data_IF_859183798956
#
_entry.id   IF_859183798956
#
_cell.length_a   1.000
_cell.length_b   1.000
_cell.length_c   1.000
_cell.angle_alpha   90.00
_cell.angle_beta   90.00
_cell.angle_gamma   90.00
#
_symmetry.space_group_name_H-M   'P 1'
#
loop_
_entity.id
_entity.type
_entity.pdbx_description
1 polymer ?
#
# COMPACT_ATOMS: atom_id res chain seq x y z
N UNK A 1 -4.44 23.76 -7.31
CA UNK A 1 -5.71 23.01 -7.88
C UNK A 1 -5.94 22.03 -7.32
N UNK A 2 -5.55 21.82 -5.77
CA UNK A 2 -5.98 20.82 -5.45
C UNK A 2 -7.53 21.05 -4.06
N UNK A 3 -7.14 22.72 -3.68
CA UNK A 3 -7.95 22.87 -3.06
C UNK A 3 -9.71 22.56 -3.82
N UNK A 4 -9.70 23.28 -5.22
CA UNK A 4 -11.18 23.49 -5.43
C UNK A 4 -11.96 21.83 -5.85
N UNK A 5 -10.96 20.71 -6.22
CA UNK A 5 -11.25 19.25 -6.22
C UNK A 5 -11.81 19.06 -4.72
N UNK A 6 -10.86 19.85 -3.73
CA UNK A 6 -11.07 19.08 -2.13
C UNK A 6 -13.19 20.10 -1.97
N UNK A 7 -13.21 20.77 -2.57
CA UNK A 7 -13.97 21.50 -2.17
C UNK A 7 -15.66 21.20 -3.20
N UNK A 8 -15.21 20.95 -3.88
CA UNK A 8 -16.25 19.67 -4.49
C UNK A 8 -16.44 18.53 -4.26
N UNK A 9 -15.49 17.56 -3.63
CA UNK A 9 -15.83 16.35 -3.54
C UNK A 9 -16.43 16.54 -1.64
N UNK A 10 -15.88 17.31 -0.71
CA UNK A 10 -16.66 17.85 0.03
C UNK A 10 -17.79 18.21 0.39
N UNK A 11 -18.23 19.15 -0.52
CA UNK A 11 -19.60 19.29 -0.86
C UNK A 11 -20.87 18.48 -1.66
N UNK A 12 -19.99 17.79 -2.37
CA UNK A 12 -20.74 16.35 -2.92
C UNK A 12 -21.51 15.35 -1.85
N UNK A 13 -19.90 15.01 -0.74
CA UNK A 13 -20.38 14.00 -0.08
C UNK A 13 -21.37 14.60 1.33
N UNK A 14 -21.32 16.21 1.71
CA UNK A 14 -22.12 16.71 2.58
C UNK A 14 -23.44 16.49 2.41
N UNK A 15 -23.71 16.87 1.16
CA UNK A 15 -25.05 16.77 0.40
C UNK A 15 -25.45 15.55 0.03
N UNK A 16 -24.76 14.54 -0.45
CA UNK A 16 -25.31 13.21 -0.59
C UNK A 16 -25.54 12.51 0.93
N UNK A 17 -25.02 12.46 1.38
CA UNK A 17 -25.04 11.12 2.69
C UNK A 17 -25.97 11.51 3.74
N UNK A 18 -27.01 10.87 4.26
CA UNK A 18 -27.27 11.32 5.59
C UNK A 18 -27.22 11.46 6.15
N UNK A 19 -26.70 12.31 7.16
CA UNK A 19 -26.61 13.06 8.15
C UNK A 19 -27.19 12.06 9.21
N UNK A 20 -26.22 10.35 9.82
CA UNK A 20 -26.64 9.92 10.85
C UNK A 20 -25.53 10.55 11.81
N UNK A 21 -26.01 10.99 13.30
CA UNK A 21 -25.49 11.60 13.76
C UNK A 21 -24.78 10.91 14.66
N UNK A 22 -23.25 10.81 14.84
CA UNK A 22 -21.92 9.62 14.91
C UNK A 22 -22.23 9.54 16.48
N UNK A 23 -22.58 10.83 17.20
CA UNK A 23 -22.72 10.87 18.83
C UNK A 23 -23.90 11.28 19.25
N UNK A 24 -25.11 10.23 19.62
CA UNK A 24 -26.27 10.78 19.94
C UNK A 24 -26.37 10.43 21.44
N UNK A 25 -25.36 9.91 22.12
CA UNK A 25 -25.19 10.02 23.51
C UNK A 25 -23.90 9.99 24.36
N UNK A 26 -23.01 10.11 24.85
CA UNK A 26 -22.06 10.27 25.52
C UNK A 26 -20.94 10.24 25.65
N UNK A 27 -19.83 10.58 26.28
CA UNK A 27 -18.48 11.18 26.49
C UNK A 27 -17.82 10.43 25.42
N UNK A 28 -16.82 11.21 24.58
CA UNK A 28 -15.89 10.62 23.78
C UNK A 28 -14.77 9.47 24.39
N UNK A 29 -15.03 9.34 25.47
CA UNK A 29 -13.64 8.89 26.27
C UNK A 29 -14.63 7.08 26.28
N UNK A 30 -16.42 7.02 26.33
CA UNK A 30 -17.10 5.85 26.51
C UNK A 30 -16.58 5.13 24.55
N UNK A 31 -17.15 6.18 24.10
CA UNK A 31 -16.84 5.43 22.55
C UNK A 31 -16.24 5.20 22.41
N UNK A 32 -14.70 6.05 22.65
CA UNK A 32 -13.31 5.02 22.61
C UNK A 32 -12.94 3.88 23.19
N UNK A 33 -13.25 3.79 24.29
CA UNK A 33 -13.25 2.82 24.77
C UNK A 33 -14.12 1.00 24.17
N UNK A 34 -14.99 2.02 24.32
CA UNK A 34 -16.00 0.76 23.14
C UNK A 34 -15.52 0.26 22.06
N UNK A 35 -14.89 1.27 21.43
CA UNK A 35 -14.39 0.56 20.06
C UNK A 35 -12.84 -0.24 20.11
N UNK A 36 -11.49 0.56 21.05
CA UNK A 36 -11.00 -0.94 21.67
C UNK A 36 -11.09 -1.41 21.95
N UNK A 37 -12.41 -2.17 22.86
CA UNK A 37 -13.22 -3.47 23.53
C UNK A 37 -13.68 -4.14 22.32
N UNK A 38 -13.97 -3.78 21.06
CA UNK A 38 -14.35 -4.16 19.87
C UNK A 38 -13.44 -4.85 18.95
N UNK A 39 -12.37 -3.87 19.24
CA UNK A 39 -11.18 -4.16 18.29
C UNK A 39 -10.52 -5.44 19.01
N UNK A 40 -10.02 -5.52 20.30
CA UNK A 40 -9.41 -6.46 21.08
C UNK A 40 -9.93 -7.46 20.45
N UNK A 41 -11.62 -7.66 20.43
CA UNK A 41 -12.86 -9.04 20.10
C UNK A 41 -12.32 -9.12 19.02
N UNK A 42 -12.26 -8.13 17.80
CA UNK A 42 -12.39 -8.62 16.61
C UNK A 42 -10.78 -8.92 16.34
N UNK A 43 -9.44 -8.85 17.45
CA UNK A 43 -8.53 -9.63 16.79
C UNK A 43 -8.64 -10.95 17.59
N UNK A 44 -9.21 -11.07 18.46
CA UNK A 44 -9.27 -12.85 19.06
C UNK A 44 -10.30 -13.33 17.92
N UNK A 45 -11.13 -13.10 17.51
CA UNK A 45 -11.84 -13.32 16.23
C UNK A 45 -11.15 -14.14 14.99
N UNK A 46 -9.56 -13.04 14.75
CA UNK A 46 -9.52 -13.74 13.15
C UNK A 46 -8.40 -14.74 13.50
N UNK A 47 -8.48 -15.52 14.62
CA UNK A 47 -8.05 -16.94 14.64
C UNK A 47 -9.27 -17.94 14.28
N UNK A 48 -10.42 -17.63 14.53
CA UNK A 48 -11.52 -18.51 14.01
C UNK A 48 -11.49 -18.08 12.54
N UNK A 49 -11.02 -17.69 11.52
CA UNK A 49 -11.23 -17.42 10.29
C UNK A 49 -9.90 -17.68 9.27
N UNK A 50 -9.58 -19.25 8.88
CA UNK A 50 -8.47 -19.67 8.44
C UNK A 50 -7.54 -18.67 7.31
N UNK A 51 -7.14 -18.47 7.06
CA UNK A 51 -6.09 -17.70 6.17
C UNK A 51 -5.69 -15.81 6.62
N UNK A 52 -6.97 -15.58 7.71
CA UNK A 52 -7.01 -14.24 7.21
C UNK A 52 -6.06 -13.36 8.30
N UNK A 53 -5.93 -14.09 9.38
CA UNK A 53 -4.58 -13.40 10.56
C UNK A 53 -3.45 -13.70 9.61
N UNK A 54 -2.51 -14.65 8.72
CA UNK A 54 -1.95 -15.02 7.68
C UNK A 54 -1.84 -13.31 6.45
N UNK A 55 -2.88 -13.26 5.96
CA UNK A 55 -3.11 -12.47 5.08
C UNK A 55 -2.99 -11.14 5.43
N UNK A 56 -3.39 -10.19 6.91
CA UNK A 56 -3.20 -9.01 7.92
C UNK A 56 -1.75 -9.13 7.99
N UNK A 57 -0.66 -10.28 8.60
CA UNK A 57 0.27 -9.87 8.71
C UNK A 57 1.19 -10.30 7.58
N UNK A 58 0.84 -10.86 6.52
CA UNK A 58 1.23 -10.78 5.48
C UNK A 58 1.41 -9.37 4.41
N UNK A 59 0.02 -8.39 4.98
CA UNK A 59 -0.09 -7.28 4.45
C UNK A 59 0.36 -5.94 4.85
N UNK A 60 1.04 -6.10 6.06
CA UNK A 60 1.51 -5.07 6.77
C UNK A 60 3.12 -5.10 6.19
N UNK A 61 4.03 -6.71 5.91
CA UNK A 61 5.22 -6.14 4.95
C UNK A 61 5.07 -5.65 3.95
N UNK A 62 4.00 -6.59 2.95
CA UNK A 62 4.28 -5.45 1.15
C UNK A 62 3.26 -4.23 1.27
N UNK A 63 2.26 -4.10 1.99
CA UNK A 63 2.49 -2.61 2.32
C UNK A 63 3.38 -1.62 2.55
N UNK A 64 3.57 -1.55 3.37
CA UNK A 64 4.95 -1.25 4.20
C UNK A 64 6.26 -0.97 3.15
N UNK A 65 6.80 -1.90 2.56
CA UNK A 65 7.32 -2.16 1.38
C UNK A 65 7.29 -1.26 0.19
N UNK A 66 6.07 -1.44 -0.33
CA UNK A 66 5.29 -0.74 -1.35
C UNK A 66 5.26 1.00 -0.99
N UNK A 67 4.74 1.28 -0.08
CA UNK A 67 4.40 2.80 0.63
C UNK A 67 5.85 3.20 0.47
N UNK A 68 7.05 2.76 1.51
CA UNK A 68 8.26 2.95 1.62
C UNK A 68 9.14 2.89 0.17
N UNK A 69 8.85 1.99 -0.86
CA UNK A 69 9.57 2.03 -2.10
C UNK A 69 8.79 3.68 -3.36
N UNK A 70 7.37 3.92 -2.67
CA UNK A 70 6.76 5.13 -3.25
C UNK A 70 7.70 6.17 -2.76
N UNK A 71 7.55 6.19 -1.45
CA UNK A 71 7.99 7.30 -1.02
C UNK A 71 9.63 7.91 -1.25
N UNK A 72 10.29 7.18 -1.38
CA UNK A 72 11.51 6.89 -1.49
C UNK A 72 11.93 6.98 -2.84
N UNK A 73 11.51 6.60 -3.65
CA UNK A 73 11.77 6.20 -5.21
C UNK A 73 12.58 7.81 -5.73
N UNK A 74 11.87 8.84 -5.42
CA UNK A 74 12.74 9.94 -6.09
C UNK A 74 14.11 10.05 -5.29
N UNK A 75 14.03 10.33 -3.89
CA UNK A 75 15.22 10.39 -3.39
C UNK A 75 16.50 9.24 -3.92
N UNK A 76 16.03 8.14 -4.30
CA UNK A 76 16.95 6.88 -4.02
C UNK A 76 17.26 6.82 -5.64
N UNK A 77 16.64 7.58 -6.45
CA UNK A 77 17.39 7.57 -8.12
C UNK A 77 18.07 9.02 -8.06
N UNK A 78 17.92 10.04 -7.70
CA UNK A 78 18.57 11.08 -7.58
C UNK A 78 19.82 10.97 -6.62
N UNK A 79 20.13 10.36 -5.77
CA UNK A 79 21.34 10.16 -5.11
C UNK A 79 22.36 9.08 -5.51
N UNK A 80 21.65 8.11 -5.55
CA UNK A 80 22.08 6.77 -6.28
C UNK A 80 22.68 7.04 -7.82
N UNK A 81 22.38 7.28 -8.83
CA UNK A 81 22.02 7.56 -10.38
C UNK A 81 22.19 8.97 -10.73
N UNK A 82 22.25 9.99 -9.73
CA UNK A 82 22.50 11.51 -9.90
C UNK A 82 21.60 11.94 -10.98
N UNK A 83 20.40 11.15 -11.25
CA UNK A 83 18.99 11.76 -11.83
C UNK A 83 19.12 13.04 -11.70
N UNK A 84 18.48 13.70 -12.51
CA UNK A 84 18.28 15.56 -13.12
C UNK A 84 17.31 15.03 -12.30
N UNK A 85 16.23 16.54 -11.77
CA UNK A 85 14.49 16.86 -11.53
C UNK A 85 13.89 15.94 -12.66
N UNK A 86 14.05 16.71 -13.83
CA UNK A 86 13.19 16.56 -15.51
C UNK A 86 13.16 14.92 -15.54
N UNK A 87 14.54 13.87 -15.41
CA UNK A 87 14.51 12.63 -15.70
C UNK A 87 13.40 11.91 -14.34
N UNK A 88 13.66 12.09 -12.89
CA UNK A 88 12.86 11.83 -11.74
C UNK A 88 11.49 12.20 -12.46
N UNK A 89 10.81 13.15 -13.04
CA UNK A 89 9.68 13.52 -13.45
C UNK A 89 9.34 12.08 -14.20
N UNK A 90 10.09 12.10 -14.87
CA UNK A 90 10.06 10.96 -16.02
C UNK A 90 9.76 9.60 -15.75
N UNK A 91 10.75 9.44 -14.76
CA UNK A 91 10.60 7.87 -13.84
C UNK A 91 9.23 7.88 -13.18
N UNK A 92 8.50 8.87 -12.42
CA UNK A 92 7.62 8.71 -11.95
C UNK A 92 6.47 8.47 -12.78
N UNK A 93 6.51 9.69 -14.23
CA UNK A 93 5.43 9.56 -14.93
C UNK A 93 5.30 8.13 -15.65
N UNK A 94 6.77 7.34 -15.76
CA UNK A 94 6.47 5.82 -15.99
C UNK A 94 5.68 4.83 -14.86
N UNK A 95 5.75 5.02 -13.45
CA UNK A 95 5.31 4.44 -12.81
C UNK A 95 4.03 4.72 -13.11
N UNK A 96 2.98 6.02 -12.72
CA UNK A 96 2.15 6.35 -12.92
C UNK A 96 1.19 5.72 -13.91
N UNK A 97 1.85 6.16 -15.40
CA UNK A 97 1.31 5.49 -16.00
C UNK A 97 1.05 4.13 -16.78
N UNK A 98 2.22 3.60 -16.44
CA UNK A 98 2.11 1.78 -16.17
C UNK A 98 0.69 1.44 -15.09
N UNK A 99 0.87 1.70 -13.75
CA UNK A 99 -0.10 1.64 -12.68
C UNK A 99 -1.26 1.21 -13.12
N UNK A 100 -1.88 3.11 -14.00
CA UNK A 100 -3.16 2.99 -14.13
C UNK A 100 -3.58 1.55 -15.60
N UNK A 101 -3.03 1.42 -16.52
CA UNK A 101 -2.96 0.69 -17.40
C UNK A 101 -3.09 -0.39 -17.27
N UNK A 102 -2.44 -1.36 -16.17
CA UNK A 102 -2.01 -2.20 -15.40
C UNK A 102 -3.19 -2.39 -14.34
N UNK A 103 -3.67 -1.56 -13.99
CA UNK A 103 -5.30 -1.75 -12.78
C UNK A 103 -5.92 -2.56 -13.77
N UNK A 104 -6.48 -1.50 -15.17
CA UNK A 104 -6.97 -2.83 -16.07
C UNK A 104 -7.37 -3.90 -16.27
N UNK A 105 -5.96 -4.53 -16.50
CA UNK A 105 -5.59 -5.57 -16.60
C UNK A 105 -5.81 -6.80 -15.36
N UNK A 106 -5.31 -6.16 -14.20
CA UNK A 106 -5.10 -6.42 -13.17
C UNK A 106 -6.88 -7.18 -12.33
N UNK A 107 -7.47 -5.83 -12.72
CA UNK A 107 -9.02 -6.05 -12.51
C UNK A 107 -9.82 -7.66 -13.49
N UNK A 108 -9.52 -7.39 -14.77
CA UNK A 108 -10.05 -8.58 -15.15
C UNK A 108 -9.30 -9.58 -15.16
N UNK A 109 -7.96 -9.52 -14.10
CA UNK A 109 -7.43 -10.81 -13.95
C UNK A 109 -7.68 -11.33 -12.30
N UNK A 110 -8.29 -10.47 -11.73
CA UNK A 110 -8.87 -10.71 -10.11
C UNK A 110 -10.55 -11.47 -10.60
N UNK A 111 -10.92 -11.18 -11.74
CA UNK A 111 -12.15 -12.02 -11.99
C UNK A 111 -12.30 -13.01 -12.48
N UNK A 112 -11.07 -13.70 -13.06
CA UNK A 112 -11.30 -14.80 -13.95
C UNK A 112 -10.35 -16.26 -12.61
N UNK A 113 -9.10 -15.48 -12.57
CA UNK A 113 -8.27 -16.33 -11.75
C UNK A 113 -8.06 -16.45 -10.05
N UNK A 114 -9.28 -14.84 -9.80
CA UNK A 114 -9.39 -14.84 -8.19
C UNK A 114 -8.22 -14.43 -7.03
N UNK A 115 -8.66 -13.07 -6.74
CA UNK A 115 -7.95 -12.32 -5.56
C UNK A 115 -6.40 -12.73 -5.14
N UNK A 116 -6.76 -14.09 -4.59
CA UNK A 116 -5.57 -14.32 -3.88
C UNK A 116 -3.95 -14.94 -5.48
N UNK A 117 -4.57 -15.90 -6.22
CA UNK A 117 -3.28 -15.99 -7.04
C UNK A 117 -2.79 -14.80 -7.94
N UNK A 118 -3.73 -13.96 -7.97
CA UNK A 118 -3.79 -11.99 -8.71
C UNK A 118 -2.70 -11.48 -7.69
N UNK A 119 -2.87 -11.33 -6.32
CA UNK A 119 -2.11 -10.82 -5.09
C UNK A 119 -0.63 -11.45 -4.93
N UNK A 120 -0.54 -12.95 -4.99
CA UNK A 120 1.05 -13.56 -5.30
C UNK A 120 1.64 -13.11 -6.60
N UNK A 121 0.83 -13.42 -7.65
CA UNK A 121 1.66 -12.72 -8.96
C UNK A 121 2.15 -11.12 -8.93
N UNK A 122 1.26 -10.34 -8.33
CA UNK A 122 1.81 -8.76 -7.94
C UNK A 122 3.07 -8.76 -6.89
N UNK A 123 2.68 -9.56 -5.97
CA UNK A 123 3.88 -9.85 -4.97
C UNK A 123 5.12 -10.67 -5.52
N UNK A 124 5.57 -11.51 -6.79
CA UNK A 124 6.38 -11.91 -7.57
C UNK A 124 7.22 -10.76 -8.12
N UNK A 125 5.92 -9.39 -8.74
CA UNK A 125 6.62 -8.37 -9.47
C UNK A 125 7.15 -7.25 -8.49
N UNK A 126 6.67 -7.31 -7.37
CA UNK A 126 7.28 -6.22 -6.29
C UNK A 126 8.98 -7.08 -6.09
N UNK A 127 8.55 -8.60 -5.73
CA UNK A 127 10.15 -8.47 -5.89
C UNK A 127 11.07 -8.44 -6.91
N UNK A 128 10.85 -8.90 -7.61
CA UNK A 128 11.26 -8.88 -8.86
C UNK A 128 12.00 -7.36 -9.36
N UNK A 129 10.62 -6.37 -9.22
CA UNK A 129 11.32 -4.77 -8.97
C UNK A 129 12.43 -4.42 -8.08
N UNK A 130 12.09 -5.16 -6.75
CA UNK A 130 13.21 -4.73 -5.39
C UNK A 130 14.67 -5.47 -6.00
N UNK A 131 14.59 -6.26 -6.45
CA UNK A 131 16.15 -7.33 -7.25
C UNK A 131 16.43 -6.64 -7.96
N UNK A 132 15.52 -6.10 -8.85
CA UNK A 132 16.21 -5.39 -10.31
C UNK A 132 16.72 -3.91 -9.89
N UNK A 133 16.54 -3.08 -8.69
CA UNK A 133 16.62 -2.14 -7.66
C UNK A 133 18.31 -2.01 -7.17
N UNK A 134 18.21 -3.50 -6.27
CA UNK A 134 19.36 -3.82 -5.60
C UNK A 134 20.28 -4.25 -6.54
N UNK A 135 20.24 -4.89 -7.36
CA UNK A 135 21.20 -5.72 -8.38
C UNK A 135 21.54 -4.72 -9.40
N UNK A 136 21.24 -3.23 -9.60
CA UNK A 136 21.64 -2.32 -10.27
C UNK A 136 22.71 -1.92 -9.93
N UNK A 137 22.55 -0.84 -8.49
CA UNK A 137 23.80 -0.78 -8.02
C UNK A 137 25.11 -2.02 -7.24
N UNK A 138 24.25 -2.43 -6.66
CA UNK A 138 25.51 -3.52 -6.01
C UNK A 138 26.56 -4.35 -7.24
N UNK A 139 25.78 -5.22 -8.45
CA UNK A 139 26.21 -5.64 -9.40
C UNK A 139 27.21 -4.82 -10.26
N UNK A 140 27.04 -3.44 -10.06
CA UNK A 140 27.18 -2.22 -11.29
C UNK A 140 26.52 -2.61 -12.83
N UNK A 141 25.05 -2.70 -12.54
CA UNK A 141 25.00 -2.96 -13.97
C UNK A 141 24.56 -1.91 -14.72
N UNK A 142 24.57 -2.00 -15.83
CA UNK A 142 24.25 -0.39 -16.64
C UNK A 142 23.02 0.52 -16.50
N UNK A 143 23.23 1.35 -15.93
CA UNK A 143 22.21 2.13 -15.60
C UNK A 143 21.07 2.72 -16.45
N UNK A 144 20.63 2.42 -17.87
CA UNK A 144 19.59 2.06 -18.07
C UNK A 144 18.95 1.18 -18.04
N UNK A 145 19.07 0.13 -17.31
CA UNK A 145 18.05 -0.99 -16.51
C UNK A 145 17.82 -0.44 -15.33
N UNK A 146 17.85 0.72 -15.10
CA UNK A 146 16.86 1.74 -13.71
C UNK A 146 15.58 1.94 -14.59
N UNK A 147 15.74 2.16 -15.68
CA UNK A 147 14.41 2.68 -16.33
C UNK A 147 12.97 1.61 -16.49
N UNK A 148 13.76 0.55 -16.26
CA UNK A 148 12.88 -1.03 -16.16
C UNK A 148 11.84 -0.96 -14.29
N UNK A 149 12.92 -0.06 -13.50
CA UNK A 149 11.87 -0.25 -12.25
C UNK A 149 10.63 0.70 -11.89
N UNK A 150 10.51 1.18 -12.36
CA UNK A 150 9.01 2.32 -12.43
C UNK A 150 8.15 1.29 -12.90
N UNK A 151 8.32 1.06 -14.43
CA UNK A 151 7.19 0.39 -15.21
C UNK A 151 7.29 -0.95 -14.95
N UNK A 152 7.78 -1.71 -13.80
CA UNK A 152 7.29 -2.95 -13.09
C UNK A 152 6.79 -2.84 -11.52
N UNK A 153 7.29 -1.79 -10.87
CA UNK A 153 6.34 -0.84 -9.48
C UNK A 153 5.05 -0.64 -9.82
N UNK A 154 5.02 0.42 -11.12
CA UNK A 154 3.73 0.77 -11.49
C UNK A 154 2.80 -0.64 -12.08
N UNK A 155 3.25 -1.46 -12.58
CA UNK A 155 2.55 -2.91 -12.35
C UNK A 155 1.94 -3.40 -11.29
N UNK A 156 3.20 -3.76 -10.56
CA UNK A 156 2.52 -3.92 -9.33
C UNK A 156 1.88 -3.34 -8.63
N UNK A 157 2.33 -1.79 -8.64
CA UNK A 157 1.07 -0.91 -7.32
C UNK A 157 -0.21 -1.04 -8.33
N UNK A 158 -0.56 -0.85 -9.55
CA UNK A 158 -2.01 -1.05 -10.06
C UNK A 158 -2.55 -2.76 -9.44
N UNK A 159 -1.85 -3.76 -9.55
CA UNK A 159 -2.33 -4.92 -8.86
C UNK A 159 -2.62 -4.92 -7.53
N UNK A 160 -1.74 -4.44 -6.37
CA UNK A 160 -2.11 -4.57 -5.06
C UNK A 160 -3.07 -3.76 -5.12
N UNK A 161 -3.61 -2.54 -5.85
CA UNK A 161 -4.95 -2.04 -5.47
C UNK A 161 -5.68 -2.45 -5.91
N UNK A 162 -5.58 -3.31 -6.42
CA UNK A 162 -6.89 -3.94 -7.65
C UNK A 162 -7.48 -5.38 -6.90
N UNK A 163 -6.23 -6.37 -6.17
CA UNK A 163 -6.50 -7.65 -5.64
C UNK A 163 -6.60 -7.37 -4.09
N UNK A 164 -5.82 -6.49 -3.35
CA UNK A 164 -5.67 -6.39 -2.06
C UNK A 164 -7.29 -6.50 -0.83
N UNK A 165 -8.06 -5.64 -1.73
CA UNK A 165 -9.41 -5.81 -1.03
C UNK A 165 -10.03 -6.66 -1.50
N UNK A 166 -10.82 -6.96 -2.72
CA UNK A 166 -11.18 -8.09 -2.99
C UNK A 166 -11.07 -9.41 -2.43
N UNK A 167 -9.33 -9.59 -1.98
CA UNK A 167 -9.01 -10.53 -1.19
C UNK A 167 -9.31 -10.67 -0.10
N UNK A 168 -8.88 -9.23 0.94
CA UNK A 168 -9.73 -9.66 2.19
C UNK A 168 -11.54 -9.78 2.61
N UNK A 169 -12.24 -9.47 1.22
CA UNK A 169 -13.50 -10.20 1.15
C UNK A 169 -13.97 -11.22 1.27
N UNK A 170 -13.15 -11.72 0.43
CA UNK A 170 -13.25 -13.56 0.29
C UNK A 170 -12.89 -14.23 1.37
N UNK A 171 -11.73 -13.70 2.27
CA UNK A 171 -11.65 -14.27 3.27
C UNK A 171 -12.70 -13.73 4.81
N UNK A 172 -13.45 -12.69 4.56
CA UNK A 172 -14.05 -12.20 5.38
C UNK A 172 -15.97 -12.70 5.45
N UNK A 173 -16.16 -13.70 6.73
CA UNK A 173 -17.18 -13.62 6.64
C UNK A 173 -18.33 -12.49 6.14
N UNK A 174 -19.96 -12.81 5.07
CA UNK A 174 -20.58 -11.79 5.29
C UNK A 174 -21.26 -10.43 6.66
N UNK A 175 -21.05 -11.43 8.14
CA UNK A 175 -21.17 -10.60 8.88
C UNK A 175 -20.60 -9.84 9.40
N UNK A 176 -19.38 -10.41 9.39
CA UNK A 176 -18.40 -9.11 10.07
C UNK A 176 -17.49 -8.71 9.24
N UNK A 177 -17.85 -8.23 7.69
CA UNK A 177 -17.22 -7.51 7.19
C UNK A 177 -16.26 -5.83 7.46
N UNK A 178 -17.74 -5.31 8.20
CA UNK A 178 -17.58 -3.54 8.64
C UNK A 178 -16.45 -3.93 10.23
N UNK A 179 -16.32 -4.93 10.45
CA UNK A 179 -15.40 -4.84 11.64
C UNK A 179 -14.04 -5.40 11.16
N UNK A 180 -13.46 -6.60 10.44
CA UNK A 180 -12.57 -6.96 9.49
C UNK A 180 -11.86 -5.46 8.39
N UNK A 181 -12.57 -5.11 8.01
CA UNK A 181 -12.79 -3.75 7.07
C UNK A 181 -11.86 -2.42 8.19
N UNK A 182 -12.33 -2.51 8.97
CA UNK A 182 -11.45 -1.48 9.98
C UNK A 182 -10.54 -2.13 10.66
N UNK A 183 -9.79 -3.46 10.99
CA UNK A 183 -8.82 -3.91 11.36
C UNK A 183 -8.14 -3.63 10.10
N UNK A 184 -8.28 -4.04 9.07
CA UNK A 184 -7.66 -4.54 7.47
C UNK A 184 -7.25 -2.45 7.29
N UNK A 185 -7.70 -1.91 7.45
CA UNK A 185 -7.50 -0.41 7.14
C UNK A 185 -6.54 0.27 8.16
N UNK A 186 -6.80 -0.24 9.53
CA UNK A 186 -5.87 -0.04 10.40
C UNK A 186 -4.70 -0.85 10.53
N UNK A 187 -3.96 -1.33 9.70
CA UNK A 187 -3.06 -2.43 9.53
C UNK A 187 -2.20 -2.07 8.49
N UNK A 188 -3.56 -1.51 7.19
CA UNK A 188 -2.50 -0.46 6.32
C UNK A 188 -1.76 0.93 7.03
N UNK A 189 -2.57 1.48 7.79
CA UNK A 189 -1.87 2.98 8.53
C UNK A 189 -0.79 2.38 9.17
N UNK A 190 -0.65 1.21 10.49
CA UNK A 190 0.82 1.01 10.45
C UNK A 190 1.97 0.55 10.07
N UNK A 191 1.57 0.01 8.58
CA UNK A 191 2.37 -0.02 7.89
C UNK A 191 3.03 1.05 7.41
N UNK A 192 2.61 2.10 6.84
CA UNK A 192 2.81 3.49 6.69
C UNK A 192 3.88 4.17 7.71
N UNK A 193 3.88 3.66 8.61
CA UNK A 193 4.89 3.97 9.97
C UNK A 193 6.28 3.08 10.01
N UNK A 194 6.54 2.01 9.96
CA UNK A 194 7.70 1.13 9.97
C UNK A 194 8.40 1.40 9.07
N UNK A 195 7.75 1.31 7.67
CA UNK A 195 8.97 1.66 6.66
C UNK A 195 9.75 3.04 7.19
N UNK A 196 9.19 4.40 6.86
CA UNK A 196 10.21 5.48 7.35
C UNK A 196 11.06 5.37 8.04
N UNK A 197 10.81 4.72 9.43
CA UNK A 197 11.33 4.99 10.48
C UNK A 197 12.84 3.46 10.47
N UNK A 198 12.47 2.69 9.80
CA UNK A 198 13.23 1.74 9.58
C UNK A 198 14.16 2.12 8.37
N UNK A 199 13.47 3.04 7.33
CA UNK A 199 14.70 3.66 6.37
C UNK A 199 15.77 4.28 6.72
N UNK A 200 15.45 5.53 8.16
CA UNK A 200 15.62 6.63 8.29
C UNK A 200 16.86 5.43 9.58
N UNK A 201 16.86 4.83 10.06
CA UNK A 201 17.84 4.03 10.91
C UNK A 201 18.57 2.91 10.28
N UNK A 202 18.48 2.49 9.26
CA UNK A 202 19.57 1.86 8.49
C UNK A 202 19.87 2.94 7.82
N UNK A 203 19.75 3.79 7.56
CA UNK A 203 20.58 4.92 6.32
C UNK A 203 21.21 5.99 7.24
N UNK A 204 20.52 6.99 8.43
CA UNK A 204 21.06 7.90 8.87
C UNK A 204 21.75 6.99 10.02
N UNK A 205 21.45 6.09 10.46
CA UNK A 205 21.83 5.94 11.93
C UNK A 205 23.15 5.00 11.93
N UNK A 206 22.99 3.86 10.85
CA UNK A 206 23.50 2.49 10.84
C UNK A 206 25.06 2.82 10.18
N UNK A 207 24.27 4.06 9.02
CA UNK A 207 25.48 4.16 7.22
C UNK A 207 25.78 3.16 6.56
N UNK A 208 24.54 2.24 6.56
CA UNK A 208 24.31 0.67 5.69
C UNK A 208 24.39 1.29 4.22
N UNK A 209 24.18 2.52 3.48
CA UNK A 209 23.68 3.28 2.68
C UNK A 209 22.39 2.57 2.14
N UNK A 210 21.72 3.69 1.45
CA UNK A 210 19.95 3.40 0.89
C UNK A 210 19.93 1.96 -0.20
N UNK A 211 20.86 1.48 -0.49
CA UNK A 211 20.55 0.32 -1.14
C UNK A 211 19.92 -1.40 -0.08
N UNK A 212 20.63 -0.99 1.51
CA UNK A 212 20.29 -1.75 2.50
C UNK A 212 19.18 -1.37 3.13
N UNK A 213 18.01 -0.11 2.83
CA UNK A 213 17.06 0.11 3.29
C UNK A 213 15.76 -0.52 2.69
#
# INVERSE_FOLDING_TARGET
FVLPFAAIACGFVYFSTPSTPLFRDGSIMKAVSGTLKQLRKTISMVDEFPGLGRFLVGRIFYTDSANTATAFAAIYVSEEFGMTTADIAKYMLIGILSSIVSGFLWGYLVDIVGPKITLNLVLWIWFATFSLLISTVWLGLPAWLIWGAPFLAGIALGGTWCADRPYMLVLTPPRYIGQFYGLYSMVGRFATIIGPLSWAIIVDELGLGRPAA
#
